data_IF_653553800382
#
_entry.id   IF_653553800382
#
_cell.length_a   1.000
_cell.length_b   1.000
_cell.length_c   1.000
_cell.angle_alpha   90.00
_cell.angle_beta   90.00
_cell.angle_gamma   90.00
#
_symmetry.space_group_name_H-M   'P 1'
#
loop_
_entity.id
_entity.type
_entity.pdbx_description
1 polymer ?
#
# COMPACT_ATOMS: atom_id res chain seq x y z
N UNK A 1 14.04 19.90 -37.52
CA UNK A 1 14.13 18.85 -37.10
C UNK A 1 14.40 18.70 -36.11
N UNK A 2 14.63 19.15 -35.32
CA UNK A 2 15.29 19.09 -33.86
C UNK A 2 14.10 18.13 -32.61
N UNK A 3 13.08 17.71 -32.77
CA UNK A 3 12.20 17.40 -32.09
C UNK A 3 12.43 15.97 -31.74
N UNK A 4 12.57 15.20 -32.74
CA UNK A 4 12.77 13.58 -32.48
C UNK A 4 13.86 13.09 -31.63
N UNK A 5 14.89 14.00 -31.95
CA UNK A 5 15.89 13.54 -30.94
C UNK A 5 15.92 13.51 -29.80
N UNK A 6 15.31 14.96 -28.98
CA UNK A 6 15.11 14.94 -27.88
C UNK A 6 13.95 14.12 -26.92
N UNK A 7 13.13 13.92 -27.74
CA UNK A 7 12.25 12.59 -27.34
C UNK A 7 12.84 11.57 -26.81
N UNK A 8 13.71 10.85 -28.18
CA UNK A 8 14.20 9.24 -27.80
C UNK A 8 15.08 9.37 -26.80
N UNK A 9 15.86 10.44 -26.66
CA UNK A 9 16.47 10.67 -25.11
C UNK A 9 16.42 10.48 -23.85
N UNK A 10 14.51 11.41 -23.41
CA UNK A 10 14.00 10.69 -22.70
C UNK A 10 13.49 9.85 -22.82
N UNK A 11 13.21 9.22 -23.33
CA UNK A 11 12.75 7.69 -23.54
C UNK A 11 13.63 6.89 -23.07
N UNK A 12 15.23 6.67 -23.47
CA UNK A 12 16.22 5.97 -23.10
C UNK A 12 15.94 5.92 -21.13
N UNK A 13 16.33 7.35 -21.14
CA UNK A 13 16.64 7.87 -19.65
C UNK A 13 15.41 7.19 -18.93
N UNK A 14 13.97 7.46 -19.11
CA UNK A 14 12.89 6.97 -18.46
C UNK A 14 13.31 5.19 -18.45
N UNK A 15 13.57 4.44 -19.51
CA UNK A 15 13.22 3.17 -19.38
C UNK A 15 14.80 2.52 -18.56
N UNK A 16 16.20 2.96 -18.70
CA UNK A 16 17.02 3.27 -17.68
C UNK A 16 16.38 3.18 -16.42
N UNK A 17 15.64 4.28 -15.83
CA UNK A 17 15.59 4.86 -15.20
C UNK A 17 14.26 3.15 -14.15
N UNK A 18 13.46 3.03 -15.11
CA UNK A 18 12.54 2.00 -14.38
C UNK A 18 13.21 0.86 -14.68
N UNK A 19 14.13 0.38 -15.67
CA UNK A 19 14.72 -1.26 -15.07
C UNK A 19 15.63 -1.09 -14.10
N UNK A 20 16.48 -0.06 -13.65
CA UNK A 20 17.08 0.12 -12.31
C UNK A 20 15.98 0.06 -11.02
N UNK A 21 15.04 0.63 -10.95
CA UNK A 21 14.19 0.65 -10.19
C UNK A 21 13.34 -1.20 -10.20
N UNK A 22 13.05 -1.67 -11.06
CA UNK A 22 12.54 -3.17 -10.96
C UNK A 22 13.80 -4.20 -10.58
N UNK A 23 15.14 -3.86 -10.79
CA UNK A 23 15.70 -4.68 -10.75
C UNK A 23 16.50 -4.47 -8.61
N UNK A 24 15.88 -3.26 -8.14
CA UNK A 24 16.18 -3.15 -6.61
C UNK A 24 14.87 -3.74 -6.17
N UNK A 25 13.82 -4.19 -6.52
CA UNK A 25 12.94 -4.40 -5.92
C UNK A 25 13.06 -6.22 -5.76
N UNK A 26 13.68 -6.66 -6.93
CA UNK A 26 13.58 -7.78 -6.70
C UNK A 26 15.01 -8.37 -5.63
N UNK A 27 15.89 -7.56 -5.37
CA UNK A 27 17.23 -7.64 -4.41
C UNK A 27 16.63 -7.22 -3.25
N UNK A 28 15.75 -6.38 -2.50
CA UNK A 28 15.35 -5.94 -1.56
C UNK A 28 14.03 -5.86 -0.82
N UNK A 29 13.99 -6.31 0.55
CA UNK A 29 12.39 -5.91 0.88
C UNK A 29 12.26 -4.87 1.44
N UNK A 30 11.34 -4.07 1.35
CA UNK A 30 10.52 -3.24 1.85
C UNK A 30 9.64 -2.68 3.16
N UNK A 31 9.84 -2.22 3.75
CA UNK A 31 9.29 -2.11 5.34
C UNK A 31 8.86 -0.90 5.51
N UNK A 32 7.13 -0.47 6.03
CA UNK A 32 6.82 0.33 6.57
C UNK A 32 6.80 0.74 8.05
N UNK A 33 7.24 2.10 8.39
CA UNK A 33 7.28 2.35 10.10
C UNK A 33 6.32 3.71 9.92
N UNK A 34 6.04 3.98 11.10
CA UNK A 34 5.09 4.96 11.59
C UNK A 34 6.13 5.55 12.51
N UNK A 35 6.48 7.14 12.36
CA UNK A 35 7.01 7.54 13.45
C UNK A 35 6.18 8.88 14.28
N UNK A 36 6.57 9.32 15.20
CA UNK A 36 5.64 10.49 16.08
C UNK A 36 6.35 11.27 14.90
N UNK A 37 5.50 12.37 14.97
CA UNK A 37 5.49 13.83 14.60
C UNK A 37 6.63 13.91 15.35
N UNK A 38 7.81 15.05 15.10
CA UNK A 38 8.66 15.48 15.32
C UNK A 38 9.85 14.27 16.52
N UNK A 39 9.70 13.71 15.87
CA UNK A 39 10.88 12.46 16.22
C UNK A 39 11.91 12.54 15.72
N UNK A 40 13.26 11.67 16.57
CA UNK A 40 14.37 11.45 15.75
C UNK A 40 14.43 10.98 13.93
N UNK A 41 15.72 11.31 13.62
CA UNK A 41 16.12 11.03 12.42
C UNK A 41 15.44 9.65 11.70
N UNK A 42 14.97 9.37 10.43
CA UNK A 42 14.90 8.28 10.15
C UNK A 42 16.04 7.31 9.92
N UNK A 43 16.90 8.17 9.98
CA UNK A 43 18.36 7.55 9.63
C UNK A 43 18.79 7.03 10.76
N UNK A 44 18.47 7.36 12.43
CA UNK A 44 18.67 6.75 12.98
C UNK A 44 17.75 5.52 13.53
N UNK A 45 16.46 5.32 13.38
CA UNK A 45 15.84 4.24 12.95
C UNK A 45 16.44 2.97 12.32
N UNK A 46 16.75 3.43 11.04
CA UNK A 46 17.48 2.79 9.99
C UNK A 46 18.71 2.23 10.76
N UNK A 47 19.46 2.26 11.36
CA UNK A 47 21.10 2.53 11.80
C UNK A 47 20.65 1.11 13.12
N UNK A 48 19.32 2.16 14.27
CA UNK A 48 19.21 0.92 15.46
C UNK A 48 18.58 -0.50 14.83
N UNK A 49 18.26 -0.46 13.36
CA UNK A 49 17.49 -1.43 12.95
C UNK A 49 18.57 -2.20 11.72
N UNK A 50 19.17 -1.59 11.61
CA UNK A 50 20.37 -1.89 10.44
C UNK A 50 20.07 -2.17 9.14
N UNK A 51 18.74 -1.29 8.35
CA UNK A 51 18.25 -0.92 7.07
C UNK A 51 18.12 0.36 6.85
N UNK A 52 18.29 0.16 5.10
CA UNK A 52 18.45 1.76 4.77
C UNK A 52 17.22 2.10 4.83
N UNK A 53 17.34 3.78 5.26
CA UNK A 53 16.23 4.81 4.74
C UNK A 53 16.05 5.51 3.21
N UNK A 54 14.89 5.09 2.86
CA UNK A 54 14.24 5.00 1.33
C UNK A 54 14.11 6.58 1.38
N UNK A 55 12.84 6.56 1.91
CA UNK A 55 12.17 8.28 2.11
C UNK A 55 10.53 7.85 2.55
N UNK A 56 9.99 9.81 2.82
CA UNK A 56 8.30 8.97 2.99
C UNK A 56 7.74 7.88 1.89
N UNK A 57 6.38 7.68 2.77
CA UNK A 57 5.19 6.70 1.90
C UNK A 57 4.26 8.04 1.18
N UNK A 58 4.67 8.31 0.17
CA UNK A 58 3.68 9.64 -0.40
C UNK A 58 3.55 10.61 0.76
N UNK A 59 1.88 10.82 0.50
CA UNK A 59 1.63 11.68 1.30
C UNK A 59 0.90 11.59 2.50
N UNK A 60 1.57 10.23 2.83
CA UNK A 60 1.00 9.94 4.03
C UNK A 60 1.87 10.23 5.45
N UNK A 61 1.27 11.16 6.33
CA UNK A 61 2.08 11.93 7.03
C UNK A 61 2.64 10.28 8.24
N UNK A 62 3.80 10.88 8.87
CA UNK A 62 4.22 9.90 9.70
C UNK A 62 4.87 8.61 8.97
N UNK A 63 4.27 8.26 7.97
CA UNK A 63 5.10 6.83 7.65
C UNK A 63 6.13 7.22 6.71
N UNK A 64 7.26 6.38 6.80
CA UNK A 64 8.42 6.30 6.20
C UNK A 64 8.55 4.35 5.43
N UNK A 65 9.69 4.95 4.58
CA UNK A 65 9.59 3.52 3.59
C UNK A 65 11.24 3.85 3.96
N UNK A 66 11.43 2.10 4.90
CA UNK A 66 12.58 1.45 4.54
C UNK A 66 12.90 0.36 3.57
N UNK A 67 14.12 0.28 3.69
CA UNK A 67 14.42 -1.04 2.46
C UNK A 67 16.01 -2.03 3.41
N UNK A 68 15.63 -3.55 2.85
CA UNK A 68 16.77 -4.39 3.41
C UNK A 68 17.01 -5.35 2.14
N UNK A 69 18.41 -5.14 2.06
CA UNK A 69 18.71 -6.81 1.03
C UNK A 69 18.17 -8.51 1.00
N UNK A 70 17.82 -8.88 0.53
CA UNK A 70 17.25 -10.12 0.80
C UNK A 70 17.86 -11.08 1.10
N UNK A 71 19.04 -10.88 1.23
CA UNK A 71 20.57 -11.53 1.28
C UNK A 71 20.54 -11.78 2.80
N UNK A 72 20.63 -10.25 3.12
CA UNK A 72 20.99 -9.63 4.34
C UNK A 72 20.15 -9.84 5.72
N UNK A 73 19.10 -10.59 5.10
CA UNK A 73 17.69 -11.14 6.14
C UNK A 73 18.27 -12.70 6.50
N UNK A 74 19.26 -13.31 5.55
CA UNK A 74 19.74 -14.75 6.10
C UNK A 74 20.41 -14.51 6.78
N UNK A 75 21.16 -13.68 6.89
CA UNK A 75 22.60 -13.51 8.08
C UNK A 75 22.46 -12.81 9.63
N UNK A 76 21.57 -12.14 9.38
CA UNK A 76 21.06 -10.96 10.85
C UNK A 76 19.99 -11.38 11.25
N UNK A 77 19.11 -12.51 10.68
CA UNK A 77 17.97 -12.33 10.78
C UNK A 77 16.84 -11.48 10.78
N UNK A 78 15.59 -11.55 10.46
CA UNK A 78 14.45 -10.91 9.73
C UNK A 78 14.39 -9.49 10.36
N UNK A 79 13.81 -8.62 9.86
CA UNK A 79 13.52 -7.06 10.51
C UNK A 79 13.06 -7.19 12.10
N UNK A 80 11.96 -7.89 11.87
CA UNK A 80 10.96 -8.41 12.65
C UNK A 80 11.49 -9.46 13.62
N UNK A 81 12.55 -9.92 13.65
CA UNK A 81 12.72 -10.62 14.42
C UNK A 81 13.95 -9.67 15.61
N UNK A 82 14.51 -8.91 14.55
CA UNK A 82 15.42 -7.66 15.50
C UNK A 82 14.11 -6.86 16.00
N UNK A 83 13.30 -6.26 15.53
CA UNK A 83 12.38 -5.48 16.21
C UNK A 83 11.34 -5.95 17.78
N UNK A 84 11.46 -7.09 17.58
CA UNK A 84 10.76 -8.26 18.12
C UNK A 84 11.86 -8.31 19.47
N UNK A 85 13.18 -8.41 18.92
CA UNK A 85 14.18 -8.48 20.31
C UNK A 85 14.18 -6.88 20.88
N UNK A 86 14.48 -6.05 20.08
CA UNK A 86 14.08 -4.63 20.52
C UNK A 86 13.03 -4.25 21.60
N UNK A 87 12.06 -4.92 21.47
CA UNK A 87 10.82 -4.70 22.01
C UNK A 87 10.77 -5.47 23.71
N UNK A 88 11.74 -7.04 23.39
CA UNK A 88 12.05 -7.45 24.72
C UNK A 88 13.14 -6.42 25.59
N UNK A 89 14.60 -6.18 25.10
CA UNK A 89 15.40 -5.23 25.53
C UNK A 89 14.69 -3.85 26.02
N UNK A 90 13.49 -3.18 25.17
CA UNK A 90 13.14 -2.34 25.95
C UNK A 90 12.34 -2.76 27.41
N UNK A 91 11.85 -3.72 27.58
CA UNK A 91 10.97 -4.32 28.30
C UNK A 91 11.81 -4.29 30.39
N UNK A 92 13.09 -5.12 29.49
CA UNK A 92 14.12 -5.36 30.88
C UNK A 92 15.04 -4.15 31.08
N UNK A 93 15.06 -3.18 30.14
CA UNK A 93 15.79 -1.76 30.57
C UNK A 93 16.85 -1.84 29.82
N UNK A 94 17.45 -3.06 28.69
CA UNK A 94 18.86 -3.55 28.39
C UNK A 94 19.43 -2.21 27.48
N UNK A 95 18.35 -1.32 26.56
CA UNK A 95 18.48 -0.70 25.68
C UNK A 95 19.33 0.45 26.34
N UNK A 96 20.45 1.09 25.24
CA UNK A 96 21.29 2.25 25.80
C UNK A 96 20.23 3.43 25.45
N UNK A 97 20.54 4.63 26.28
CA UNK A 97 19.40 5.74 26.38
C UNK A 97 19.02 6.24 24.99
N UNK A 98 20.63 6.19 24.28
CA UNK A 98 19.55 6.73 23.06
C UNK A 98 18.80 5.84 21.89
N UNK A 99 19.13 4.46 22.62
CA UNK A 99 18.65 3.76 21.46
C UNK A 99 16.74 3.93 21.83
N UNK A 100 17.14 3.60 23.60
CA UNK A 100 15.30 3.70 24.02
C UNK A 100 14.95 5.01 23.38
N UNK A 101 15.84 6.30 23.37
CA UNK A 101 14.84 7.43 22.99
C UNK A 101 14.32 7.21 21.29
N UNK A 102 15.41 6.80 20.46
CA UNK A 102 14.96 6.66 19.02
C UNK A 102 13.69 5.62 19.17
N UNK A 103 14.16 4.16 19.93
CA UNK A 103 12.80 3.05 20.00
C UNK A 103 11.37 3.80 20.54
N UNK A 104 11.64 4.45 21.44
CA UNK A 104 10.32 4.97 21.64
C UNK A 104 9.24 6.16 21.08
N UNK A 105 10.41 6.40 19.98
CA UNK A 105 9.19 7.17 18.83
C UNK A 105 8.59 6.55 17.42
N UNK A 106 9.17 4.85 17.02
CA UNK A 106 8.36 4.10 16.67
C UNK A 106 6.99 3.66 16.97
N UNK A 107 6.11 3.96 15.66
CA UNK A 107 4.74 4.15 16.06
C UNK A 107 4.23 2.84 15.58
N UNK A 108 4.33 1.65 16.99
CA UNK A 108 3.64 0.08 16.10
C UNK A 108 4.83 -0.61 15.34
N UNK A 109 4.41 -1.68 14.56
CA UNK A 109 4.99 -2.93 14.42
C UNK A 109 5.35 -2.65 12.96
N UNK A 110 6.29 -2.81 12.33
CA UNK A 110 7.37 -2.45 11.17
C UNK A 110 6.37 -3.71 9.95
N UNK A 111 5.86 -3.23 8.99
CA UNK A 111 4.95 -3.74 7.90
C UNK A 111 5.41 -3.89 6.86
N UNK A 112 6.24 -5.34 6.57
CA UNK A 112 6.64 -5.68 5.47
C UNK A 112 5.52 -5.44 3.93
N UNK A 113 6.25 -4.51 2.65
CA UNK A 113 5.77 -4.10 1.81
C UNK A 113 5.65 -5.63 0.62
N UNK A 114 4.75 -6.06 0.18
CA UNK A 114 5.10 -6.82 -0.90
C UNK A 114 4.08 -6.32 -2.30
N UNK A 115 4.94 -6.49 -2.96
CA UNK A 115 4.61 -6.02 -4.34
C UNK A 115 3.27 -6.98 -5.10
N UNK A 116 2.82 -6.79 -5.06
CA UNK A 116 1.46 -7.74 -6.21
C UNK A 116 1.79 -7.27 -7.14
N UNK A 117 2.64 -8.30 -8.50
CA UNK A 117 2.57 -8.10 -9.51
C UNK A 117 0.68 -7.96 -10.18
N UNK A 118 0.39 -6.88 -10.51
CA UNK A 118 -0.75 -6.70 -11.08
C UNK A 118 -0.48 -7.94 -12.69
N UNK A 119 -1.36 -8.64 -12.62
CA UNK A 119 -1.74 -9.74 -13.53
C UNK A 119 -2.66 -8.60 -14.12
N UNK A 120 -2.81 -8.08 -15.48
CA UNK A 120 -3.31 -7.88 -16.74
C UNK A 120 -4.78 -8.53 -16.17
N UNK A 121 -6.20 -8.10 -16.26
CA UNK A 121 -7.66 -8.57 -15.92
C UNK A 121 -7.96 -9.20 -17.33
N UNK A 122 -7.76 -10.63 -17.74
CA UNK A 122 -8.28 -11.09 -18.36
C UNK A 122 -9.40 -11.06 -18.73
N UNK A 123 -10.04 -10.25 -19.54
CA UNK A 123 -11.85 -10.53 -19.40
C UNK A 123 -12.25 -11.90 -19.42
N UNK A 124 -13.25 -12.54 -18.63
CA UNK A 124 -14.01 -13.35 -18.63
C UNK A 124 -13.97 -13.98 -20.27
N UNK A 125 -13.73 -15.11 -20.52
CA UNK A 125 -14.13 -15.16 -22.30
C UNK A 125 -15.58 -15.29 -21.90
N UNK A 126 -16.39 -14.22 -22.73
CA UNK A 126 -17.71 -15.02 -23.09
C UNK A 126 -17.67 -15.84 -24.13
N UNK A 127 -18.51 -16.78 -23.33
CA UNK A 127 -18.92 -18.12 -24.41
C UNK A 127 -19.95 -17.40 -25.53
N UNK A 128 -19.26 -17.98 -27.02
CA UNK A 128 -20.30 -17.90 -27.97
C UNK A 128 -22.10 -18.05 -27.46
N UNK A 129 -22.98 -17.31 -27.92
CA UNK A 129 -24.13 -17.12 -28.23
C UNK A 129 -24.63 -18.85 -28.99
N UNK A 130 -25.12 -19.98 -28.31
CA UNK A 130 -25.42 -20.75 -29.09
C UNK A 130 -26.57 -20.68 -29.78
N UNK A 131 -26.58 -20.62 -30.55
CA UNK A 131 -27.64 -21.03 -32.00
C UNK A 131 -29.22 -20.93 -31.54
N UNK A 132 -29.28 -21.75 -30.18
CA UNK A 132 -30.95 -21.81 -29.87
C UNK A 132 -31.38 -20.85 -28.90
N UNK A 133 -30.74 -19.16 -28.45
CA UNK A 133 -31.52 -18.27 -28.19
C UNK A 133 -32.02 -17.39 -29.50
N UNK A 134 -32.35 -17.92 -30.53
CA UNK A 134 -32.78 -17.04 -31.74
C UNK A 134 -33.92 -17.66 -32.01
N UNK A 135 -34.92 -18.54 -31.47
CA UNK A 135 -35.81 -19.08 -31.24
C UNK A 135 -37.48 -18.24 -30.58
N UNK A 136 -36.63 -17.82 -29.50
CA UNK A 136 -37.65 -17.08 -28.08
C UNK A 136 -37.93 -16.31 -27.99
N UNK A 137 -37.18 -15.10 -29.17
CA UNK A 137 -37.73 -13.86 -29.58
C UNK A 137 -38.86 -13.03 -30.45
N UNK A 138 -39.99 -14.04 -30.67
CA UNK A 138 -40.78 -13.64 -31.39
C UNK A 138 -42.17 -14.07 -31.27
N UNK A 139 -42.32 -14.15 -29.71
CA UNK A 139 -43.70 -14.84 -29.20
C UNK A 139 -44.15 -14.44 -27.98
N UNK A 140 -43.57 -13.16 -27.52
CA UNK A 140 -44.00 -12.26 -26.21
C UNK A 140 -43.82 -10.92 -26.43
N UNK A 141 -44.06 -10.11 -27.44
CA UNK A 141 -44.08 -9.14 -27.51
C UNK A 141 -45.43 -8.06 -27.66
N UNK A 142 -46.41 -8.51 -26.52
CA UNK A 142 -47.93 -8.11 -26.64
C UNK A 142 -48.61 -8.04 -25.00
N UNK A 143 -47.87 -8.23 -24.14
CA UNK A 143 -48.53 -8.50 -22.79
C UNK A 143 -48.40 -7.97 -21.53
N UNK A 144 -47.36 -7.08 -21.11
CA UNK A 144 -47.26 -6.30 -20.27
C UNK A 144 -46.68 -4.69 -20.72
N UNK A 145 -47.55 -4.56 -21.00
CA UNK A 145 -47.75 -2.95 -20.79
C UNK A 145 -48.89 -2.49 -19.93
N UNK A 146 -48.55 -2.42 -18.70
CA UNK A 146 -49.27 -1.87 -17.88
C UNK A 146 -48.56 -1.57 -16.27
N UNK A 147 -48.00 0.04 -16.04
CA UNK A 147 -47.59 0.46 -15.19
C UNK A 147 -48.21 0.55 -13.96
N UNK A 148 -47.75 -0.59 -12.97
CA UNK A 148 -47.98 -0.85 -11.68
C UNK A 148 -47.63 0.36 -10.94
N UNK A 149 -47.81 1.13 -10.81
CA UNK A 149 -47.75 2.47 -9.45
C UNK A 149 -47.80 1.35 -8.26
N UNK A 150 -46.49 0.60 -7.49
CA UNK A 150 -46.62 0.84 -6.07
C UNK A 150 -45.23 1.95 -5.31
N UNK A 151 -46.45 1.80 -4.35
CA UNK A 151 -46.12 3.28 -3.27
C UNK A 151 -44.89 2.70 -2.46
N UNK A 152 -44.32 3.36 -1.55
CA UNK A 152 -43.81 2.87 -0.48
C UNK A 152 -42.51 2.08 -0.59
N UNK A 153 -41.29 1.73 -0.52
CA UNK A 153 -40.96 2.44 1.18
C UNK A 153 -39.20 3.55 0.51
N UNK A 154 -39.27 4.27 1.53
CA UNK A 154 -38.52 5.05 1.86
C UNK A 154 -37.52 4.17 3.06
N UNK A 155 -36.39 3.83 2.79
CA UNK A 155 -35.10 3.71 4.13
C UNK A 155 -34.21 4.81 3.87
N UNK A 156 -33.69 5.44 4.97
CA UNK A 156 -33.09 7.03 5.06
C UNK A 156 -31.55 6.93 4.36
N UNK A 157 -31.07 7.76 3.98
CA UNK A 157 -30.13 8.73 3.94
C UNK A 157 -29.31 8.93 5.58
N UNK A 158 -28.64 7.76 5.76
CA UNK A 158 -27.55 8.27 7.25
C UNK A 158 -26.96 9.57 6.94
N UNK A 159 -27.15 10.58 8.08
CA UNK A 159 -26.68 11.74 8.35
C UNK A 159 -25.27 11.83 8.36
N UNK A 160 -24.47 12.49 7.73
CA UNK A 160 -23.13 13.23 8.06
C UNK A 160 -23.87 14.59 8.76
N UNK A 161 -23.35 14.14 10.14
CA UNK A 161 -23.60 15.51 11.26
C UNK A 161 -23.77 15.44 12.81
N UNK A 162 -22.01 15.57 13.05
CA UNK A 162 -21.96 16.08 14.31
C UNK A 162 -20.49 15.78 14.58
N UNK A 163 -19.38 16.43 14.41
CA UNK A 163 -19.36 17.79 15.86
C UNK A 163 -19.02 17.39 16.93
N UNK A 164 -17.76 16.89 17.53
CA UNK A 164 -17.22 17.93 18.56
C UNK A 164 -17.68 18.56 19.41
N UNK A 165 -17.37 17.78 20.82
CA UNK A 165 -16.92 18.43 22.10
C UNK A 165 -16.55 17.36 22.68
N UNK A 166 -15.83 17.86 23.23
CA UNK A 166 -15.00 18.41 25.05
C UNK A 166 -15.70 16.71 26.12
N UNK A 167 -15.15 16.36 26.76
CA UNK A 167 -14.15 17.09 27.84
C UNK A 167 -14.58 16.72 29.15
N UNK A 168 -13.49 16.02 29.83
CA UNK A 168 -13.92 15.90 31.93
C UNK A 168 -14.90 14.50 31.87
N UNK A 169 -14.07 13.59 31.98
CA UNK A 169 -13.84 13.36 33.91
C UNK A 169 -12.33 12.43 34.29
#
# INVERSE_FOLDING_TARGET
MYFAGQLYLVLVLLISSYACLLERYETHNYYTLKLKPHSASPNDIASLLKIDYVGTVGDIEGYHLFSTPKEYEHSQGSVEQRFAQLVVDHSIGNLRKRELEIFSQIQGQPEKQVLKKRTKRVLPAFSPPTLQDTMAVQGDLLKNLTPKFHKRDLCPLISLEQELQCSVN
#
